data_IF_007079868901
#
_entry.id   IF_007079868901
#
_cell.length_a   1.000
_cell.length_b   1.000
_cell.length_c   1.000
_cell.angle_alpha   90.00
_cell.angle_beta   90.00
_cell.angle_gamma   90.00
#
_symmetry.space_group_name_H-M   'P 1'
#
loop_
_entity.id
_entity.type
_entity.pdbx_description
1 polymer ?
#
# COMPACT_ATOMS: atom_id res chain seq x y z
N UNK A 1 -4.97 -14.89 29.45
CA UNK A 1 -5.60 -14.10 28.74
C UNK A 1 -5.49 -13.04 28.19
N UNK A 2 -4.92 -11.95 29.19
CA UNK A 2 -4.48 -10.33 28.39
C UNK A 2 -3.74 -10.17 27.62
N UNK A 3 -2.46 -11.20 27.93
CA UNK A 3 -1.03 -11.69 26.89
C UNK A 3 -1.70 -11.55 25.35
N UNK A 4 -2.60 -13.26 25.84
CA UNK A 4 -3.36 -13.77 24.50
C UNK A 4 -4.05 -12.44 23.53
N UNK A 5 -5.15 -11.95 24.02
CA UNK A 5 -5.79 -10.71 23.64
C UNK A 5 -4.67 -9.71 22.82
N UNK A 6 -3.68 -9.02 23.62
CA UNK A 6 -2.60 -8.38 23.41
C UNK A 6 -1.73 -8.63 22.25
N UNK A 7 -1.08 -9.93 22.18
CA UNK A 7 -0.42 -10.68 20.76
C UNK A 7 -1.52 -10.49 19.69
N UNK A 8 -3.01 -11.45 19.91
CA UNK A 8 -3.57 -10.99 18.65
C UNK A 8 -4.04 -9.95 18.33
N UNK A 9 -4.54 -9.14 18.91
CA UNK A 9 -5.01 -7.70 18.23
C UNK A 9 -3.68 -6.91 17.74
N UNK A 10 -2.32 -7.14 18.55
CA UNK A 10 -1.31 -6.39 17.69
C UNK A 10 -1.07 -6.81 16.71
N UNK A 11 -1.05 -8.21 16.12
CA UNK A 11 -0.54 -9.00 14.72
C UNK A 11 -1.66 -8.79 14.19
N UNK A 12 -3.26 -8.90 14.32
CA UNK A 12 -4.06 -8.65 13.55
C UNK A 12 -4.42 -6.90 13.05
N UNK A 13 -3.66 -5.67 14.08
CA UNK A 13 -3.02 -4.82 13.66
C UNK A 13 -2.14 -4.37 12.51
N UNK A 14 -1.29 -4.99 12.41
CA UNK A 14 -0.22 -4.71 11.41
C UNK A 14 -0.44 -5.65 10.32
N UNK A 15 -0.74 -6.72 10.18
CA UNK A 15 -1.28 -7.29 9.21
C UNK A 15 -2.76 -6.02 8.48
N UNK A 16 -4.02 -5.98 9.28
CA UNK A 16 -5.06 -4.81 8.83
C UNK A 16 -4.34 -3.49 8.15
N UNK A 17 -3.55 -3.08 8.66
CA UNK A 17 -2.84 -1.97 8.30
C UNK A 17 -1.94 -1.57 6.69
N UNK A 18 -1.50 -3.48 6.92
CA UNK A 18 -0.54 -3.95 5.43
C UNK A 18 -1.95 -3.57 4.57
N UNK A 19 -3.02 -4.59 4.89
CA UNK A 19 -4.04 -5.05 3.59
C UNK A 19 -4.99 -3.52 3.26
N UNK A 20 -4.91 -2.35 4.14
CA UNK A 20 -5.28 -1.50 3.75
C UNK A 20 -4.37 -0.33 3.21
N UNK A 21 -3.48 -0.49 3.43
CA UNK A 21 -2.55 0.46 2.60
C UNK A 21 -2.11 -0.72 0.93
N UNK A 22 -2.42 -1.93 0.73
CA UNK A 22 -2.47 -2.70 -0.71
C UNK A 22 -3.64 -2.11 -1.07
N UNK A 23 -4.91 -1.79 -0.63
CA UNK A 23 -6.39 -1.71 -0.65
C UNK A 23 -6.10 -0.16 -2.06
N UNK A 24 -5.53 1.00 -1.02
CA UNK A 24 -5.33 2.21 -1.57
C UNK A 24 -4.50 1.90 -3.26
N UNK A 25 -3.16 1.12 -2.61
CA UNK A 25 -2.10 0.90 -3.96
C UNK A 25 -3.04 0.63 -4.92
N UNK A 26 -3.91 -0.22 -5.03
CA UNK A 26 -4.64 -1.49 -5.99
C UNK A 26 -5.33 -0.22 -6.64
N UNK A 27 -6.18 0.65 -5.95
CA UNK A 27 -6.92 1.81 -6.35
C UNK A 27 -6.46 2.60 -7.14
N UNK A 28 -5.27 3.36 -6.58
CA UNK A 28 -4.41 4.54 -7.42
C UNK A 28 -3.63 3.76 -8.75
N UNK A 29 -3.24 2.62 -8.52
CA UNK A 29 -2.51 1.94 -9.82
C UNK A 29 -3.35 1.12 -10.95
N UNK A 30 -4.24 0.63 -10.36
CA UNK A 30 -5.10 0.04 -11.54
C UNK A 30 -6.59 0.44 -11.37
N UNK A 31 -6.55 1.71 -11.48
CA UNK A 31 -8.22 2.25 -11.58
C UNK A 31 -8.50 2.06 -13.04
N UNK A 32 -10.30 1.12 -12.73
CA UNK A 32 -10.52 0.86 -13.78
C UNK A 32 -10.65 -0.72 -14.06
N UNK A 33 -10.38 -1.49 -14.73
CA UNK A 33 -11.06 -2.90 -14.40
C UNK A 33 -11.09 -4.05 -13.40
N UNK A 34 -9.47 -3.93 -13.37
CA UNK A 34 -8.82 -5.50 -12.57
C UNK A 34 -9.03 -4.33 -10.56
N UNK A 35 -9.49 -3.12 -10.66
CA UNK A 35 -9.64 -2.60 -9.08
C UNK A 35 -11.06 -3.17 -8.17
N UNK A 36 -11.58 -3.26 -9.40
CA UNK A 36 -13.11 -4.06 -9.08
C UNK A 36 -12.87 -5.31 -8.57
N UNK A 37 -12.02 -6.29 -9.00
CA UNK A 37 -11.90 -7.78 -8.50
C UNK A 37 -11.76 -7.77 -6.89
N UNK A 38 -10.64 -6.54 -7.31
CA UNK A 38 -9.85 -6.63 -5.72
C UNK A 38 -10.28 -6.29 -4.32
N UNK A 39 -11.33 -5.22 -4.63
CA UNK A 39 -12.16 -4.05 -4.12
C UNK A 39 -13.33 -4.57 -4.04
N UNK A 40 -13.81 -5.70 -3.77
CA UNK A 40 -14.85 -6.25 -3.38
C UNK A 40 -15.13 -6.27 -1.77
N UNK A 41 -16.07 -6.13 -1.42
CA UNK A 41 -16.51 -5.53 0.36
C UNK A 41 -16.35 -7.86 0.75
N UNK A 42 -16.50 -9.22 -0.27
CA UNK A 42 -16.03 -10.20 0.31
C UNK A 42 -14.78 -10.76 -0.04
N UNK A 43 -13.87 -9.93 -0.62
CA UNK A 43 -12.70 -10.54 -0.63
C UNK A 43 -11.81 -9.35 1.09
N UNK A 44 -12.59 -7.77 1.34
CA UNK A 44 -11.86 -7.30 2.54
C UNK A 44 -12.61 -8.10 3.95
N UNK A 45 -13.88 -8.80 3.74
CA UNK A 45 -14.03 -9.78 4.83
C UNK A 45 -13.20 -10.99 5.03
N UNK A 46 -13.20 -11.86 3.68
CA UNK A 46 -12.48 -12.96 3.97
C UNK A 46 -10.50 -12.77 4.62
N UNK A 47 -10.25 -11.80 3.64
CA UNK A 47 -8.60 -10.93 4.27
C UNK A 47 -8.95 -10.60 6.08
N UNK A 48 -9.79 -10.62 6.50
CA UNK A 48 -9.96 -9.72 7.70
C UNK A 48 -9.76 -10.86 8.45
N UNK A 49 -11.09 -12.12 7.82
CA UNK A 49 -10.70 -13.53 8.72
C UNK A 49 -9.87 -14.13 8.95
N UNK A 50 -8.58 -14.01 7.74
CA UNK A 50 -7.20 -14.24 7.65
C UNK A 50 -6.86 -13.98 8.42
N UNK A 51 -6.64 -12.65 8.77
CA UNK A 51 -5.65 -12.07 9.64
C UNK A 51 -5.92 -12.32 11.33
N UNK A 52 -7.28 -12.10 11.74
CA UNK A 52 -7.70 -12.86 12.98
C UNK A 52 -7.13 -14.31 13.08
N UNK A 53 -7.39 -15.03 12.16
CA UNK A 53 -6.77 -16.17 12.37
C UNK A 53 -5.53 -16.37 12.55
N UNK A 54 -4.85 -15.75 12.01
CA UNK A 54 -3.04 -15.59 12.45
C UNK A 54 -2.68 -14.44 13.43
N UNK A 55 -3.43 -14.06 13.93
CA UNK A 55 -3.46 -13.33 15.27
C UNK A 55 -3.40 -14.05 16.08
N UNK A 56 -4.55 -15.38 15.61
CA UNK A 56 -5.23 -16.21 16.85
C UNK A 56 -3.90 -17.25 16.85
N UNK A 57 -3.13 -17.44 16.18
CA UNK A 57 -2.27 -18.65 15.96
C UNK A 57 -0.72 -17.83 16.50
N UNK A 58 -0.27 -16.88 16.27
CA UNK A 58 0.15 -16.28 16.66
C UNK A 58 0.54 -15.80 18.78
N UNK A 59 -0.64 -15.63 18.89
CA UNK A 59 -1.28 -15.60 20.16
C UNK A 59 -1.12 -16.85 21.03
N UNK A 60 -1.64 -18.14 20.31
CA UNK A 60 -1.50 -20.02 20.59
C UNK A 60 -0.25 -19.94 20.86
N UNK A 61 1.01 -19.49 19.88
CA UNK A 61 2.40 -19.34 20.17
C UNK A 61 3.22 -18.55 21.28
N UNK A 62 2.40 -17.94 21.35
CA UNK A 62 3.09 -16.85 22.35
C UNK A 62 2.44 -17.25 24.02
N UNK A 63 1.29 -18.05 23.88
CA UNK A 63 0.99 -18.21 25.94
C UNK A 63 0.74 -19.32 25.76
N UNK A 64 1.07 -20.60 25.18
CA UNK A 64 0.49 -22.06 25.88
C UNK A 64 2.05 -22.57 25.44
N UNK A 65 2.35 -23.47 26.88
CA UNK A 65 1.55 -23.64 28.26
C UNK A 65 2.07 -22.70 29.34
N UNK A 66 2.72 -21.54 28.85
CA UNK A 66 3.34 -20.40 30.05
C UNK A 66 3.02 -18.94 29.15
N UNK A 67 2.45 -17.67 29.25
CA UNK A 67 2.68 -16.86 28.80
C UNK A 67 4.47 -15.90 28.48
N UNK A 68 4.59 -16.11 27.36
CA UNK A 68 6.30 -15.44 26.92
C UNK A 68 5.92 -13.84 27.39
N UNK A 69 4.96 -13.18 27.38
CA UNK A 69 4.49 -12.07 27.32
C UNK A 69 3.57 -11.75 28.76
N UNK A 70 4.58 -11.11 29.51
CA UNK A 70 3.69 -10.41 31.04
C UNK A 70 3.65 -8.81 31.16
N UNK A 71 2.10 -8.46 31.70
CA UNK A 71 2.22 -7.01 31.96
C UNK A 71 2.95 -6.79 33.65
N UNK A 72 4.29 -6.48 33.24
CA UNK A 72 4.67 -6.10 35.15
C UNK A 72 3.51 -4.73 35.29
N UNK A 73 3.17 -5.27 36.49
CA UNK A 73 2.07 -3.96 36.88
C UNK A 73 2.58 -3.16 38.14
N UNK A 74 4.00 -2.88 38.32
CA UNK A 74 4.89 -1.77 38.90
C UNK A 74 5.27 -1.03 37.50
N UNK A 75 5.64 -1.61 36.00
CA UNK A 75 5.76 -0.57 35.02
C UNK A 75 4.78 -0.73 34.45
N UNK A 76 3.98 0.33 33.46
CA UNK A 76 2.94 -0.18 32.60
C UNK A 76 3.82 -0.48 31.48
N UNK A 77 4.27 -1.75 31.42
CA UNK A 77 5.23 -1.92 30.36
C UNK A 77 4.99 -3.36 30.11
N UNK A 78 5.21 -3.94 28.29
CA UNK A 78 5.16 -5.32 28.27
C UNK A 78 6.82 -5.87 28.11
N UNK A 79 7.09 -6.65 29.53
CA UNK A 79 8.21 -7.21 29.59
C UNK A 79 8.12 -8.98 29.11
N UNK A 80 9.43 -9.53 28.64
CA UNK A 80 9.74 -11.39 28.60
C UNK A 80 9.67 -11.70 29.96
N UNK A 81 8.74 -12.66 30.19
CA UNK A 81 8.33 -13.41 31.14
C UNK A 81 9.78 -14.37 31.73
N UNK A 82 10.51 -14.88 30.28
CA UNK A 82 11.44 -15.63 30.13
C UNK A 82 12.12 -15.42 28.93
N UNK A 83 13.39 -14.93 28.78
CA UNK A 83 14.22 -14.97 27.71
C UNK A 83 15.27 -15.95 27.34
N UNK A 84 15.46 -16.97 28.38
CA UNK A 84 15.85 -18.36 28.15
C UNK A 84 15.42 -19.05 27.67
N UNK A 85 15.48 -19.80 26.66
CA UNK A 85 14.95 -21.03 25.91
C UNK A 85 14.82 -20.85 24.43
N UNK A 86 14.67 -21.77 23.62
CA UNK A 86 14.44 -22.13 21.97
C UNK A 86 13.25 -21.50 21.86
N UNK A 87 11.82 -21.35 22.74
CA UNK A 87 10.68 -21.17 22.45
C UNK A 87 10.51 -19.67 21.68
N UNK A 88 11.49 -18.66 23.11
CA UNK A 88 11.01 -17.14 22.83
C UNK A 88 11.52 -16.97 21.39
N UNK A 89 12.78 -17.54 21.42
CA UNK A 89 13.51 -17.27 20.08
C UNK A 89 12.30 -17.28 18.56
N UNK A 90 11.74 -19.08 18.66
CA UNK A 90 10.70 -19.10 17.79
C UNK A 90 9.78 -18.11 17.70
N UNK A 91 8.85 -17.45 18.56
CA UNK A 91 8.36 -16.71 18.89
C UNK A 91 8.27 -14.96 18.71
N UNK A 92 9.66 -14.50 19.16
CA UNK A 92 10.44 -13.10 18.49
C UNK A 92 10.51 -13.59 17.17
N UNK A 93 11.13 -14.19 16.28
CA UNK A 93 11.54 -14.73 14.75
C UNK A 93 9.73 -14.54 14.37
N UNK A 94 8.83 -15.02 14.40
CA UNK A 94 7.59 -15.01 14.06
C UNK A 94 7.09 -13.49 13.91
N UNK A 95 6.88 -13.18 15.24
CA UNK A 95 6.39 -11.63 14.96
C UNK A 95 7.34 -10.57 13.90
N UNK A 96 8.80 -10.69 14.26
CA UNK A 96 9.62 -10.05 13.39
C UNK A 96 9.38 -10.33 11.71
N UNK A 97 9.14 -11.53 11.77
CA UNK A 97 8.95 -12.04 10.05
C UNK A 97 7.39 -11.35 9.47
N UNK A 98 5.98 -11.43 10.46
CA UNK A 98 5.16 -10.77 10.57
C UNK A 98 5.56 -9.04 10.26
N UNK A 99 5.81 -8.32 11.50
CA UNK A 99 6.00 -7.61 10.83
C UNK A 99 7.18 -7.16 9.59
N UNK A 100 8.25 -7.56 9.63
CA UNK A 100 8.98 -7.71 8.17
C UNK A 100 7.86 -7.57 7.00
N UNK A 101 7.34 -8.73 6.98
CA UNK A 101 6.53 -8.84 6.20
C UNK A 101 5.33 -7.45 5.53
N UNK A 102 4.59 -7.09 6.78
CA UNK A 102 3.98 -5.81 7.00
C UNK A 102 4.67 -4.50 6.64
N UNK A 103 5.76 -4.14 6.81
CA UNK A 103 6.34 -3.26 6.56
C UNK A 103 6.67 -3.31 4.80
N UNK A 104 7.22 -4.90 4.51
CA UNK A 104 7.42 -4.55 2.72
C UNK A 104 6.65 -4.35 2.14
N UNK A 105 5.44 -5.26 2.55
CA UNK A 105 3.96 -4.49 1.48
C UNK A 105 3.70 -3.27 1.39
N UNK A 106 4.10 -2.53 3.25
CA UNK A 106 3.73 -1.02 2.59
C UNK A 106 4.85 -0.34 2.09
N UNK A 107 5.80 -0.55 2.48
CA UNK A 107 7.12 -0.05 1.31
C UNK A 107 7.04 -0.71 -0.14
N UNK A 108 6.53 -1.57 -0.47
CA UNK A 108 6.12 -1.76 -1.83
C UNK A 108 5.14 -0.85 -2.58
N UNK A 109 4.04 -1.39 -1.94
CA UNK A 109 2.55 -0.10 -1.99
C UNK A 109 3.27 1.12 -2.04
N UNK A 110 3.68 2.02 -1.53
CA UNK A 110 4.47 3.62 -1.55
C UNK A 110 5.17 3.38 -2.74
N UNK A 111 5.98 2.58 -3.34
CA UNK A 111 7.02 2.66 -4.68
C UNK A 111 6.13 2.65 -5.67
N UNK A 112 5.08 1.47 -5.81
CA UNK A 112 4.49 1.62 -6.86
C UNK A 112 3.50 2.72 -7.11
N UNK A 113 2.60 3.24 -5.79
CA UNK A 113 1.78 4.42 -6.11
C UNK A 113 3.14 5.58 -6.49
N UNK A 114 3.89 6.04 -6.35
CA UNK A 114 4.79 7.13 -6.52
C UNK A 114 5.24 7.09 -8.06
N UNK A 115 5.85 5.09 -8.31
CA UNK A 115 6.06 5.48 -9.93
C UNK A 115 4.66 5.72 -10.75
N UNK A 116 3.62 5.14 -10.61
CA UNK A 116 2.38 5.40 -11.25
C UNK A 116 2.14 7.17 -11.30
N UNK A 117 2.05 7.32 -10.37
CA UNK A 117 2.05 8.97 -10.21
C UNK A 117 2.99 10.08 -10.89
N UNK A 118 4.23 9.36 -11.29
CA UNK A 118 4.94 9.55 -12.19
C UNK A 118 5.14 9.46 -13.76
N UNK A 119 4.15 8.10 -13.77
CA UNK A 119 4.18 7.84 -15.31
C UNK A 119 3.06 8.45 -15.88
N UNK A 120 1.43 9.27 -14.99
CA UNK A 120 0.62 9.77 -15.58
C UNK A 120 1.13 11.04 -15.41
N UNK A 121 1.75 12.03 -14.40
CA UNK A 121 2.85 13.19 -15.08
C UNK A 121 3.26 12.89 -15.84
N UNK A 122 4.30 12.21 -16.22
CA UNK A 122 5.00 12.26 -17.87
C UNK A 122 3.67 12.19 -19.10
N UNK A 123 2.59 11.67 -18.77
CA UNK A 123 2.11 11.25 -19.71
C UNK A 123 1.12 12.61 -20.20
N UNK A 124 0.42 12.98 -19.18
CA UNK A 124 0.04 14.56 -18.68
C UNK A 124 0.58 15.06 -19.52
N UNK A 125 2.18 15.78 -19.35
CA UNK A 125 2.98 16.46 -19.43
C UNK A 125 3.51 16.31 -21.32
N UNK A 126 3.86 15.13 -21.34
CA UNK A 126 3.94 14.72 -22.84
C UNK A 126 2.38 15.10 -24.04
N UNK A 127 1.10 14.55 -23.45
CA UNK A 127 0.20 15.29 -24.43
C UNK A 127 -0.05 16.65 -24.45
N UNK A 128 0.30 17.35 -23.33
CA UNK A 128 0.25 18.96 -23.31
C UNK A 128 1.57 19.37 -24.26
N UNK A 129 2.48 18.84 -24.10
CA UNK A 129 3.25 18.76 -25.82
C UNK A 129 3.06 19.03 -26.96
N UNK A 130 2.24 17.58 -27.12
CA UNK A 130 1.47 17.12 -28.34
C UNK A 130 0.76 18.68 -28.76
N UNK A 131 -0.04 18.56 -27.72
CA UNK A 131 -1.38 19.70 -28.44
C UNK A 131 -0.41 20.91 -28.39
N UNK A 132 0.20 21.54 -27.85
CA UNK A 132 1.06 22.79 -27.88
C UNK A 132 1.61 22.97 -29.27
N UNK A 133 2.57 21.70 -29.99
CA UNK A 133 3.01 21.98 -30.59
C UNK A 133 1.74 21.43 -32.11
N UNK A 134 1.34 20.89 -32.13
CA UNK A 134 0.06 20.92 -32.68
C UNK A 134 -1.07 22.26 -33.17
N UNK A 135 -1.40 23.35 -31.75
CA UNK A 135 -1.69 24.86 -32.15
C UNK A 135 -0.72 25.32 -32.32
N UNK A 136 0.28 24.92 -32.49
CA UNK A 136 1.71 26.11 -33.09
C UNK A 136 1.46 25.84 -35.11
N UNK A 137 1.73 24.48 -34.96
CA UNK A 137 1.64 24.14 -36.52
C UNK A 137 -0.14 24.90 -37.19
N UNK A 138 -0.84 25.23 -36.49
CA UNK A 138 -2.09 25.14 -37.18
C UNK A 138 -1.98 26.68 -37.20
N UNK A 139 -1.54 27.39 -36.35
CA UNK A 139 -1.31 28.96 -36.66
C UNK A 139 -0.57 29.16 -37.49
N UNK A 140 0.44 28.77 -37.95
CA UNK A 140 1.28 28.96 -39.22
C UNK A 140 1.04 28.76 -40.61
N UNK A 141 0.27 27.55 -40.66
CA UNK A 141 -0.48 27.33 -41.96
C UNK A 141 -1.78 28.01 -42.29
N UNK A 142 -2.07 28.86 -40.77
CA UNK A 142 -3.73 29.91 -40.75
C UNK A 142 -2.15 31.32 -41.46
N UNK A 143 -1.69 31.27 -40.51
CA UNK A 143 -0.78 32.78 -41.23
C UNK A 143 -0.31 32.75 -42.41
N UNK A 144 0.20 31.69 -43.30
CA UNK A 144 0.26 31.77 -44.51
C UNK A 144 -0.36 31.38 -45.36
N UNK A 145 -1.52 30.95 -45.13
CA UNK A 145 -2.38 31.27 -46.08
C UNK A 145 -3.36 32.52 -45.73
N UNK A 146 -3.50 33.39 -45.26
CA UNK A 146 -3.69 34.77 -45.31
C UNK A 146 -2.86 35.88 -45.79
N UNK A 147 -1.50 35.25 -45.67
CA UNK A 147 -0.20 36.09 -46.69
C UNK A 147 -0.35 35.83 -47.94
N UNK A 148 -0.52 34.50 -48.38
CA UNK A 148 -0.71 33.95 -49.95
C UNK A 148 -2.17 34.59 -50.33
N UNK A 149 -3.00 34.71 -49.89
CA UNK A 149 -4.22 35.92 -50.22
C UNK A 149 -3.97 36.93 -50.40
N UNK A 150 -3.44 37.90 -49.57
CA UNK A 150 -2.99 39.46 -49.23
C UNK A 150 -2.36 39.37 -50.57
N UNK A 151 -1.08 38.41 -50.88
CA UNK A 151 -0.14 38.43 -52.37
C UNK A 151 -1.09 38.12 -53.63
N UNK A 152 -2.06 37.67 -53.49
CA UNK A 152 -3.09 37.29 -54.66
C UNK A 152 -3.35 38.67 -55.12
N UNK A 153 -3.89 39.40 -54.12
CA UNK A 153 -4.92 40.68 -54.56
C UNK A 153 -3.98 42.10 -54.69
N UNK A 154 -2.89 41.92 -55.07
CA UNK A 154 -2.03 42.63 -55.53
C UNK A 154 -1.30 42.24 -56.64
N UNK A 155 -1.87 41.07 -57.22
CA UNK A 155 -1.17 41.01 -58.77
C UNK A 155 -2.17 41.14 -59.64
#
# INVERSE_FOLDING_TARGET
MISFLSIAAWTAGVISYAILGLNRCIAICYYGTKAKAFNQVSVAIVLSLCTWIIGAVAALLGTIPEPIVGVRRDMWTVSFVTTEGKRPGLFIACICIIDCIGVGIQWICSIMVLLRIREVKQRIYKNKLNQNSANRFHKQVFSESILSEKLKQYR
#
